data_IF_403686451799
#
_entry.id   IF_403686451799
#
_cell.length_a   1.000
_cell.length_b   1.000
_cell.length_c   1.000
_cell.angle_alpha   90.00
_cell.angle_beta   90.00
_cell.angle_gamma   90.00
#
_symmetry.space_group_name_H-M   'P 1'
#
loop_
_entity.id
_entity.type
_entity.pdbx_description
1 polymer ?
#
# COMPACT_ATOMS: atom_id res chain seq x y z
N UNK A 1 -6.00 12.90 -2.59
CA UNK A 1 -7.19 13.23 -1.62
C UNK A 1 -7.63 14.47 -1.63
N UNK A 2 -6.70 15.16 -0.93
CA UNK A 2 -7.33 16.90 -0.72
C UNK A 2 -8.08 17.72 -1.72
N UNK A 3 -7.84 17.28 -3.28
CA UNK A 3 -7.84 17.97 -4.55
C UNK A 3 -9.55 17.92 -4.27
N UNK A 4 -10.09 16.90 -4.21
CA UNK A 4 -11.79 16.06 -3.97
C UNK A 4 -12.58 17.36 -3.25
N UNK A 5 -12.22 17.70 -1.92
CA UNK A 5 -12.13 18.68 -0.90
C UNK A 5 -12.67 20.17 -1.41
N UNK A 6 -11.37 20.17 -2.24
CA UNK A 6 -11.21 21.73 -2.38
C UNK A 6 -12.14 22.49 -4.10
N UNK A 7 -12.14 21.29 -4.77
CA UNK A 7 -12.53 21.02 -6.56
C UNK A 7 -13.76 21.34 -6.25
N UNK A 8 -15.11 21.34 -5.14
CA UNK A 8 -16.46 22.37 -5.11
C UNK A 8 -17.41 21.01 -6.34
N UNK A 9 -18.14 21.88 -6.77
CA UNK A 9 -19.41 20.75 -7.73
C UNK A 9 -18.86 20.27 -8.73
N UNK A 10 -17.42 20.51 -9.58
CA UNK A 10 -17.15 19.78 -10.98
C UNK A 10 -16.79 18.78 -10.60
N UNK A 11 -17.74 17.75 -11.59
CA UNK A 11 -17.48 16.22 -11.39
C UNK A 11 -16.33 15.92 -12.16
N UNK A 12 -16.39 16.65 -13.47
CA UNK A 12 -14.93 16.43 -13.82
C UNK A 12 -13.34 16.25 -13.43
N UNK A 13 -13.00 17.54 -13.12
CA UNK A 13 -12.11 17.99 -12.09
C UNK A 13 -12.21 16.74 -10.89
N UNK A 14 -13.10 16.66 -9.91
CA UNK A 14 -12.86 15.32 -8.94
C UNK A 14 -12.30 13.94 -9.24
N UNK A 15 -13.12 13.86 -10.65
CA UNK A 15 -12.57 12.19 -10.91
C UNK A 15 -10.91 12.05 -11.92
N UNK A 16 -10.56 13.39 -11.91
CA UNK A 16 -9.34 14.00 -11.93
C UNK A 16 -8.57 13.51 -11.24
N UNK A 17 -8.72 14.49 -10.67
CA UNK A 17 -8.06 14.77 -9.04
C UNK A 17 -7.90 13.44 -8.22
N UNK A 18 -8.79 12.49 -8.39
CA UNK A 18 -9.26 10.98 -7.84
C UNK A 18 -8.50 10.22 -7.86
N UNK A 19 -8.11 10.09 -9.87
CA UNK A 19 -7.71 8.99 -10.52
C UNK A 19 -5.76 9.15 -10.58
N UNK A 20 -5.69 10.47 -10.36
CA UNK A 20 -4.28 11.04 -10.31
C UNK A 20 -3.77 10.79 -8.85
N UNK A 21 -4.72 10.70 -8.04
CA UNK A 21 -4.03 10.31 -6.69
C UNK A 21 -4.28 8.62 -6.35
N UNK A 22 -5.09 8.03 -7.02
CA UNK A 22 -4.57 6.63 -6.56
C UNK A 22 -3.67 6.05 -7.90
N UNK A 23 -3.71 6.60 -8.96
CA UNK A 23 -1.85 6.41 -9.69
C UNK A 23 -1.27 6.74 -8.62
N UNK A 24 -0.67 7.33 -7.91
CA UNK A 24 0.65 7.73 -7.24
C UNK A 24 0.46 6.63 -5.88
N UNK A 25 -0.53 6.52 -5.34
CA UNK A 25 -0.77 5.46 -4.27
C UNK A 25 -0.34 3.75 -4.71
N UNK A 26 -0.80 3.40 -6.12
CA UNK A 26 -0.69 2.51 -6.62
C UNK A 26 1.18 2.28 -6.98
N UNK A 27 1.94 3.42 -6.99
CA UNK A 27 3.46 3.46 -7.42
C UNK A 27 3.70 3.10 -6.33
N UNK A 28 3.30 3.77 -5.26
CA UNK A 28 3.82 3.69 -3.40
C UNK A 28 3.30 2.20 -2.78
N UNK A 29 2.82 1.64 -2.85
CA UNK A 29 2.32 0.52 -2.70
C UNK A 29 3.07 -0.43 -3.31
N UNK A 30 3.60 -0.78 -4.55
CA UNK A 30 4.50 -1.19 -5.33
C UNK A 30 6.15 -1.25 -4.79
N UNK A 31 6.78 0.34 -4.33
CA UNK A 31 7.54 -0.13 -3.49
C UNK A 31 7.76 -0.36 -2.11
N UNK A 32 6.52 -0.65 -1.13
CA UNK A 32 6.74 -0.93 0.00
C UNK A 32 6.66 -2.25 -0.01
N UNK A 33 5.88 -3.02 -0.90
CA UNK A 33 5.92 -4.43 -1.31
C UNK A 33 7.34 -5.09 -1.63
N UNK A 34 7.73 -4.23 -2.47
CA UNK A 34 9.30 -4.64 -2.73
C UNK A 34 10.34 -4.63 -1.51
N UNK A 35 10.40 -3.26 -1.32
CA UNK A 35 11.20 -3.08 0.33
C UNK A 35 10.68 -4.14 1.23
N UNK A 36 9.66 -4.68 1.73
CA UNK A 36 9.63 -5.28 2.43
C UNK A 36 9.94 -6.73 2.91
N UNK A 37 9.64 -7.39 0.90
CA UNK A 37 10.54 -8.46 0.73
C UNK A 37 11.86 -8.60 1.00
N UNK A 38 12.52 -7.59 0.75
CA UNK A 38 13.93 -7.40 0.39
C UNK A 38 14.57 -7.44 2.32
N UNK A 39 13.58 -6.67 2.75
CA UNK A 39 14.04 -6.98 4.16
C UNK A 39 14.30 -8.12 4.92
N UNK A 40 13.24 -8.66 4.60
CA UNK A 40 13.24 -10.53 5.31
C UNK A 40 12.61 -11.43 4.58
N UNK A 41 14.08 -11.78 3.62
CA UNK A 41 13.91 -12.78 2.42
C UNK A 41 13.30 -14.25 3.10
N UNK A 42 13.98 -14.24 4.29
CA UNK A 42 13.73 -15.94 5.08
C UNK A 42 12.40 -15.84 5.35
N UNK A 43 11.79 -14.84 6.35
CA UNK A 43 10.63 -14.80 7.09
C UNK A 43 9.40 -13.63 5.89
N UNK A 44 9.56 -13.83 4.50
CA UNK A 44 8.40 -13.20 3.90
C UNK A 44 7.37 -13.77 3.79
N UNK A 45 7.06 -14.71 3.52
CA UNK A 45 5.63 -15.53 3.63
C UNK A 45 4.50 -15.30 4.92
N UNK A 46 5.54 -15.27 6.34
CA UNK A 46 4.90 -14.90 7.08
C UNK A 46 4.75 -13.61 8.00
N UNK A 47 5.64 -12.31 7.29
CA UNK A 47 5.48 -11.21 7.29
C UNK A 47 4.24 -10.67 6.12
N UNK A 48 4.29 -11.64 5.01
CA UNK A 48 3.38 -11.14 3.68
C UNK A 48 1.66 -11.50 4.56
N UNK A 49 1.99 -13.10 4.90
CA UNK A 49 0.56 -13.08 5.66
C UNK A 49 -0.24 -12.05 6.74
N UNK A 50 0.90 -11.56 7.57
CA UNK A 50 0.31 -11.31 8.59
C UNK A 50 -0.10 -9.95 7.96
N UNK A 51 0.69 -9.03 6.84
CA UNK A 51 0.20 -7.92 6.34
C UNK A 51 -1.46 -8.02 5.61
N UNK A 52 -1.08 -9.12 5.39
CA UNK A 52 -2.62 -10.05 4.59
C UNK A 52 -3.98 -9.44 5.05
N UNK A 53 -3.64 -9.78 6.76
CA UNK A 53 -4.76 -10.45 7.33
C UNK A 53 -5.20 -8.98 7.87
N UNK A 54 -4.15 -8.05 8.27
CA UNK A 54 -4.38 -6.58 8.27
C UNK A 54 -5.10 -6.29 7.48
N UNK A 55 -4.53 -5.83 6.44
CA UNK A 55 -4.75 -5.19 5.13
C UNK A 55 -6.45 -5.68 5.10
N UNK A 56 -6.87 -7.10 5.39
CA UNK A 56 -7.87 -7.46 5.03
C UNK A 56 -8.95 -6.81 6.58
N UNK A 57 -8.48 -7.01 7.54
CA UNK A 57 -9.13 -6.16 8.42
C UNK A 57 -9.60 -4.69 8.42
N UNK A 58 -8.32 -4.05 7.99
CA UNK A 58 -8.44 -2.61 7.20
C UNK A 58 -9.66 -2.45 6.46
N UNK A 59 -9.87 -3.19 5.20
CA UNK A 59 -10.55 -3.20 4.09
C UNK A 59 -12.23 -3.78 4.66
N UNK A 60 -12.58 -4.59 5.74
CA UNK A 60 -13.67 -4.42 6.11
C UNK A 60 -14.35 -3.41 7.15
N UNK A 61 -13.02 -2.81 7.65
CA UNK A 61 -13.91 -1.69 8.49
C UNK A 61 -14.17 -0.37 7.59
N UNK A 62 -13.77 0.00 6.71
CA UNK A 62 -13.62 1.09 5.79
C UNK A 62 -15.50 1.00 4.93
N UNK A 63 -16.09 -0.31 4.55
CA UNK A 63 -17.06 0.11 4.18
C UNK A 63 -18.45 0.31 5.64
N UNK A 64 -17.80 -0.24 6.56
CA UNK A 64 -18.97 -0.43 7.62
C UNK A 64 -18.52 0.80 7.92
N UNK A 65 -17.76 1.52 7.88
CA UNK A 65 -17.76 3.11 8.34
C UNK A 65 -18.29 3.76 7.66
N UNK A 66 -18.29 3.41 6.25
CA UNK A 66 -18.57 4.49 5.28
C UNK A 66 -20.20 4.35 5.73
N UNK A 67 -20.73 3.30 5.54
CA UNK A 67 -21.93 2.85 6.08
C UNK A 67 -23.41 3.32 6.77
N UNK A 68 -21.99 3.72 8.32
CA UNK A 68 -22.85 4.43 9.16
C UNK A 68 -22.71 5.98 9.01
N UNK A 69 -21.65 6.32 8.22
CA UNK A 69 -21.66 7.63 7.99
C UNK A 69 -22.45 8.49 6.52
N UNK A 70 -22.44 7.98 5.78
CA UNK A 70 -23.61 8.46 5.03
C UNK A 70 -25.02 7.77 4.81
N UNK A 71 -25.87 7.83 5.59
CA UNK A 71 -26.87 7.32 6.09
C UNK A 71 -27.80 8.59 5.45
N UNK A 72 -28.24 9.90 5.31
CA UNK A 72 -28.44 10.61 3.88
C UNK A 72 -28.05 10.75 2.95
N UNK A 73 -27.19 10.35 2.62
CA UNK A 73 -26.56 10.18 1.21
C UNK A 73 -26.06 11.64 0.81
N UNK A 74 -25.68 12.42 1.76
CA UNK A 74 -25.62 13.85 1.30
C UNK A 74 -24.28 14.51 1.23
N UNK A 75 -23.94 15.48 0.31
CA UNK A 75 -22.57 15.60 0.27
C UNK A 75 -21.72 16.17 1.51
N UNK A 76 -22.42 16.44 2.01
CA UNK A 76 -21.91 17.15 3.61
C UNK A 76 -21.47 16.05 4.50
N UNK A 77 -22.09 14.79 4.17
CA UNK A 77 -21.61 13.61 5.04
C UNK A 77 -20.64 12.69 4.17
N UNK A 78 -20.49 12.76 2.64
CA UNK A 78 -19.47 12.31 1.81
C UNK A 78 -18.05 13.33 2.33
N UNK A 79 -18.16 14.54 2.45
CA UNK A 79 -17.39 15.29 2.45
C UNK A 79 -16.40 14.72 3.94
N UNK A 80 -17.25 14.48 4.58
CA UNK A 80 -16.48 13.86 6.56
C UNK A 80 -15.26 12.52 6.31
N UNK A 81 -16.39 11.70 5.12
CA UNK A 81 -15.25 10.43 4.73
C UNK A 81 -14.31 10.74 4.06
N UNK A 82 -13.93 11.74 3.01
CA UNK A 82 -13.20 12.64 2.32
C UNK A 82 -11.83 12.52 3.43
N UNK A 83 -12.47 13.83 4.34
CA UNK A 83 -11.57 14.06 5.06
C UNK A 83 -11.07 12.81 6.04
N UNK A 84 -11.54 11.84 6.24
CA UNK A 84 -11.04 10.69 7.57
C UNK A 84 -10.83 9.88 7.04
N UNK A 85 -10.62 9.24 5.65
CA UNK A 85 -9.75 9.02 4.72
C UNK A 85 -8.33 9.72 4.36
N UNK A 86 -8.31 11.00 4.34
CA UNK A 86 -6.83 12.29 4.32
C UNK A 86 -6.35 11.66 5.61
N UNK A 87 -7.11 12.04 6.62
CA UNK A 87 -6.53 11.68 7.53
C UNK A 87 -5.57 10.34 8.31
N UNK A 88 -6.48 8.92 7.91
CA UNK A 88 -5.79 8.21 8.25
C UNK A 88 -4.79 7.67 7.20
N UNK A 89 -4.74 7.78 5.72
CA UNK A 89 -3.90 7.96 5.07
C UNK A 89 -2.49 8.70 5.00
N UNK A 90 -2.80 10.13 5.32
CA UNK A 90 -1.71 10.88 5.92
C UNK A 90 -0.82 10.48 7.05
N UNK A 91 -1.57 9.94 8.07
CA UNK A 91 -0.57 9.41 9.24
C UNK A 91 -0.30 8.22 9.39
N UNK A 92 -1.05 7.07 8.59
CA UNK A 92 -0.16 5.92 8.15
C UNK A 92 1.14 6.01 7.28
N UNK A 93 1.27 7.30 6.28
CA UNK A 93 2.28 8.06 5.09
C UNK A 93 3.30 8.44 6.37
N UNK A 94 2.92 9.34 7.43
CA UNK A 94 3.97 10.25 8.25
C UNK A 94 4.38 9.19 9.35
N UNK A 95 3.86 7.92 9.60
CA UNK A 95 4.54 6.77 10.38
C UNK A 95 5.43 6.01 9.70
N UNK A 96 4.94 5.82 8.11
CA UNK A 96 6.31 5.24 7.15
C UNK A 96 7.17 6.12 6.92
N UNK A 97 7.54 7.60 6.76
CA UNK A 97 8.53 8.20 7.07
C UNK A 97 9.12 8.44 7.87
N UNK A 98 8.57 8.21 9.37
CA UNK A 98 9.07 8.13 10.13
C UNK A 98 10.06 6.66 10.67
N UNK A 99 9.58 6.06 11.09
CA UNK A 99 9.63 4.79 11.67
C UNK A 99 9.98 3.65 10.06
N UNK A 100 9.87 3.82 9.14
CA UNK A 100 10.46 3.05 7.63
C UNK A 100 12.43 2.92 7.43
N UNK A 101 12.82 2.03 7.39
CA UNK A 101 13.79 1.83 7.07
C UNK A 101 13.61 0.40 6.21
N UNK A 102 14.49 0.83 4.85
CA UNK A 102 14.99 0.01 3.81
C UNK A 102 15.83 -1.47 4.14
N UNK A 103 16.33 -1.03 5.19
CA UNK A 103 17.61 -1.85 5.86
C UNK A 103 17.33 -3.65 5.99
N UNK A 104 18.04 -4.63 5.94
CA UNK A 104 17.58 -6.14 6.18
C UNK A 104 17.37 -5.76 7.58
N UNK A 105 16.32 -6.00 8.64
CA UNK A 105 16.70 -6.29 9.75
C UNK A 105 17.47 -7.38 10.42
N UNK A 106 18.35 -6.98 11.37
CA UNK A 106 19.15 -8.15 12.11
C UNK A 106 19.01 -9.58 12.70
N UNK A 107 17.10 -9.44 12.75
CA UNK A 107 16.35 -11.02 13.42
C UNK A 107 16.47 -11.39 11.83
N UNK A 108 16.49 -10.82 10.67
CA UNK A 108 16.91 -12.10 9.65
C UNK A 108 17.39 -12.88 9.46
N UNK A 109 18.83 -13.33 10.48
CA UNK A 109 19.32 -14.71 10.24
C UNK A 109 18.70 -15.61 11.26
N UNK A 110 18.41 -16.46 11.15
CA UNK A 110 18.56 -17.86 12.15
C UNK A 110 20.03 -17.98 12.47
N UNK A 111 20.26 -18.44 13.67
CA UNK A 111 21.25 -18.54 14.32
C UNK A 111 22.19 -19.66 13.76
N UNK A 112 21.83 -20.34 12.68
CA UNK A 112 22.23 -21.64 12.30
C UNK A 112 22.18 -21.94 10.29
N UNK A 113 22.19 -20.58 9.49
CA UNK A 113 22.41 -20.75 8.22
C UNK A 113 23.47 -19.46 8.10
N UNK A 114 24.30 -20.12 7.63
CA UNK A 114 25.51 -19.37 6.81
C UNK A 114 25.39 -18.76 5.43
N UNK A 115 25.72 -17.48 4.76
CA UNK A 115 24.99 -16.92 3.53
C UNK A 115 24.58 -17.65 2.51
N UNK A 116 23.57 -17.88 2.42
CA UNK A 116 23.19 -18.40 1.26
C UNK A 116 22.98 -17.41 0.24
N UNK A 117 23.58 -16.67 -0.81
CA UNK A 117 23.44 -15.81 -1.96
C UNK A 117 21.84 -14.89 -2.23
N UNK A 118 21.80 -14.03 -2.11
CA UNK A 118 20.68 -13.10 -2.31
C UNK A 118 20.07 -14.02 -4.03
N UNK A 119 18.65 -13.66 -4.27
CA UNK A 119 17.96 -14.47 -5.06
C UNK A 119 18.17 -13.70 -6.16
N UNK A 120 18.64 -13.75 -6.75
CA UNK A 120 19.39 -12.70 -8.51
C UNK A 120 19.27 -14.22 -9.35
N UNK A 121 18.81 -14.84 -9.01
CA UNK A 121 18.14 -16.11 -10.22
C UNK A 121 16.92 -16.11 -10.81
N UNK A 122 15.84 -16.10 -9.58
CA UNK A 122 14.74 -15.87 -10.34
C UNK A 122 13.65 -15.13 -10.93
N UNK A 123 15.14 -13.63 -11.16
CA UNK A 123 14.67 -12.53 -12.52
C UNK A 123 15.18 -12.95 -13.63
N UNK A 124 16.56 -13.28 -13.55
CA UNK A 124 16.82 -14.01 -14.91
C UNK A 124 16.45 -15.20 -15.97
N UNK A 125 15.72 -16.36 -14.72
CA UNK A 125 15.16 -17.36 -15.64
C UNK A 125 13.81 -16.65 -16.57
N UNK A 126 12.92 -15.79 -15.61
CA UNK A 126 11.55 -15.12 -16.33
C UNK A 126 11.77 -14.53 -17.22
N UNK A 127 13.24 -13.38 -17.40
CA UNK A 127 13.08 -12.62 -18.48
C UNK A 127 13.73 -13.34 -19.94
N UNK A 128 14.68 -14.30 -19.12
CA UNK A 128 15.04 -15.56 -20.61
C UNK A 128 14.31 -16.10 -21.33
N UNK A 129 12.86 -16.74 -20.38
CA UNK A 129 11.08 -17.21 -21.20
C UNK A 129 10.61 -16.06 -21.82
N UNK A 130 10.44 -15.06 -21.31
CA UNK A 130 10.43 -13.75 -22.17
C UNK A 130 10.88 -13.56 -23.09
N UNK A 131 11.78 -13.61 -23.47
CA UNK A 131 12.80 -13.21 -24.89
C UNK A 131 12.97 -14.21 -25.61
N UNK A 132 12.14 -15.84 -25.09
CA UNK A 132 12.50 -16.93 -25.90
C UNK A 132 11.24 -17.58 -27.11
N UNK A 133 10.26 -16.52 -26.64
CA UNK A 133 8.99 -16.51 -27.69
C UNK A 133 8.71 -15.28 -28.46
N UNK A 134 9.79 -14.56 -28.77
CA UNK A 134 9.38 -14.26 -29.68
C UNK A 134 10.52 -13.90 -31.47
#
# INVERSE_FOLDING_TARGET
MAGILLAGCDVTINVLCFSISLFFKGCALAGIVIAGVDMAPAFAGTVCGVGSTVAAIGSFLVPVTTGLLTTHETLSEWRKVFWLNLGVVGSSGIVYILFGSAEVQPWNYSVDEEPTEAPNEKRKSTEKCFFLEI
#
